data_IF_157657354732
#
_entry.id   IF_157657354732
#
_cell.length_a   1.000
_cell.length_b   1.000
_cell.length_c   1.000
_cell.angle_alpha   90.00
_cell.angle_beta   90.00
_cell.angle_gamma   90.00
#
_symmetry.space_group_name_H-M   'P 1'
#
loop_
_entity.id
_entity.type
_entity.pdbx_description
1 polymer ?
#
# COMPACT_ATOMS: atom_id res chain seq x y z
N UNK A 1 19.04 -76.70 5.61
CA UNK A 1 18.19 -75.91 6.70
C UNK A 1 18.94 -74.67 7.37
N UNK A 2 18.62 -73.36 6.84
CA UNK A 2 17.95 -72.32 6.54
C UNK A 2 17.17 -72.06 7.24
N UNK A 3 17.59 -70.15 7.18
CA UNK A 3 16.71 -69.67 7.53
C UNK A 3 16.90 -69.17 9.08
N UNK A 4 17.87 -67.89 9.37
CA UNK A 4 17.63 -66.76 10.19
C UNK A 4 18.21 -65.59 9.42
N UNK A 5 18.42 -64.86 8.18
CA UNK A 5 17.21 -64.13 7.85
C UNK A 5 17.67 -62.69 8.91
N UNK A 6 18.32 -62.23 8.62
CA UNK A 6 18.54 -60.27 7.82
C UNK A 6 16.91 -59.95 9.06
N UNK A 7 16.95 -59.41 9.93
CA UNK A 7 16.23 -58.33 10.53
C UNK A 7 16.34 -57.51 11.92
N UNK A 8 17.50 -57.47 12.00
CA UNK A 8 17.90 -56.59 12.98
C UNK A 8 18.38 -54.96 11.64
N UNK A 9 17.79 -53.91 12.58
CA UNK A 9 17.96 -52.52 12.18
C UNK A 9 16.67 -52.07 10.79
N UNK A 10 15.43 -52.64 10.86
CA UNK A 10 14.49 -51.50 10.21
C UNK A 10 14.29 -51.06 11.75
N UNK A 11 14.91 -50.13 11.89
CA UNK A 11 14.34 -48.92 13.35
C UNK A 11 13.14 -48.13 12.51
N UNK A 12 12.16 -48.50 12.68
CA UNK A 12 10.98 -47.66 12.33
C UNK A 12 11.08 -45.82 12.57
N UNK A 13 11.83 -45.36 11.93
CA UNK A 13 11.60 -44.08 12.03
C UNK A 13 10.02 -43.71 12.42
N UNK A 14 9.19 -43.26 12.74
CA UNK A 14 7.59 -43.41 13.14
C UNK A 14 7.47 -41.87 12.44
N UNK A 15 7.35 -41.22 11.76
CA UNK A 15 7.15 -40.05 10.95
C UNK A 15 6.05 -39.56 11.76
N UNK A 16 6.55 -38.64 12.98
CA UNK A 16 5.11 -38.04 13.68
C UNK A 16 4.89 -37.26 12.33
N UNK A 17 3.84 -37.83 11.83
CA UNK A 17 2.78 -37.01 11.02
C UNK A 17 1.84 -36.20 11.54
N UNK A 18 2.32 -35.03 11.65
CA UNK A 18 1.42 -33.86 11.77
C UNK A 18 0.08 -33.84 11.50
N UNK A 19 -1.11 -34.39 11.88
CA UNK A 19 -2.17 -35.05 11.77
C UNK A 19 -2.79 -33.55 11.23
N UNK A 20 -3.40 -33.01 10.44
CA UNK A 20 -3.97 -32.04 10.05
C UNK A 20 -5.75 -31.57 10.57
N UNK A 21 -5.76 -32.54 11.14
CA UNK A 21 -7.18 -32.53 12.29
C UNK A 21 -6.77 -32.24 13.68
N UNK A 22 -5.54 -32.50 14.10
CA UNK A 22 -5.12 -31.75 15.01
C UNK A 22 -4.38 -30.29 15.29
N UNK A 23 -4.42 -29.31 14.07
CA UNK A 23 -4.91 -28.15 13.76
C UNK A 23 -6.26 -27.38 14.16
N UNK A 24 -6.66 -28.20 13.51
CA UNK A 24 -8.32 -27.84 13.70
C UNK A 24 -8.83 -27.55 14.73
N UNK A 25 -8.31 -28.10 15.62
CA UNK A 25 -8.48 -28.18 17.15
C UNK A 25 -8.21 -27.39 18.16
N UNK A 26 -6.82 -27.46 17.60
CA UNK A 26 -6.02 -26.34 18.42
C UNK A 26 -6.46 -24.69 17.79
N UNK A 27 -7.12 -24.98 16.85
CA UNK A 27 -7.34 -23.77 15.66
C UNK A 27 -8.48 -22.82 16.42
N UNK A 28 -9.38 -23.96 17.23
CA UNK A 28 -10.48 -23.37 17.98
C UNK A 28 -10.18 -23.22 19.80
N UNK A 29 -9.58 -23.85 20.37
CA UNK A 29 -9.31 -23.69 21.41
C UNK A 29 -8.22 -22.84 21.98
N UNK A 30 -7.38 -22.43 21.11
CA UNK A 30 -6.16 -21.30 21.50
C UNK A 30 -6.38 -19.86 20.44
N UNK A 31 -6.72 -18.77 21.31
CA UNK A 31 -6.75 -17.58 20.76
C UNK A 31 -5.89 -17.63 19.34
N UNK A 32 -5.86 -18.53 18.35
CA UNK A 32 -4.86 -18.54 17.16
C UNK A 32 -4.92 -16.98 16.39
N UNK A 33 -6.12 -17.09 15.97
CA UNK A 33 -6.52 -15.72 15.37
C UNK A 33 -5.75 -14.47 15.72
N UNK A 34 -6.03 -13.90 17.28
CA UNK A 34 -5.30 -13.04 17.74
C UNK A 34 -3.65 -12.92 17.82
N UNK A 35 -3.38 -14.39 18.01
CA UNK A 35 -1.90 -14.69 18.24
C UNK A 35 -0.97 -14.62 17.08
N UNK A 36 -2.17 -15.12 15.81
CA UNK A 36 -1.44 -15.01 14.64
C UNK A 36 -1.49 -13.62 13.87
N UNK A 37 -2.34 -12.49 13.87
CA UNK A 37 -1.97 -11.12 13.56
C UNK A 37 -1.39 -10.43 14.61
N UNK A 38 -0.73 -11.46 15.85
CA UNK A 38 0.13 -10.67 16.63
C UNK A 38 1.78 -11.25 16.16
N UNK A 39 1.62 -12.43 15.70
CA UNK A 39 2.95 -12.87 14.74
C UNK A 39 2.83 -12.08 13.92
N UNK A 40 1.94 -11.85 12.82
CA UNK A 40 2.20 -11.04 12.17
C UNK A 40 2.74 -9.64 12.11
N UNK A 41 2.03 -8.91 12.84
CA UNK A 41 2.76 -7.62 12.94
C UNK A 41 4.32 -7.72 13.69
N UNK A 42 4.70 -8.62 14.64
CA UNK A 42 5.90 -8.95 14.86
C UNK A 42 7.08 -9.15 13.75
N UNK A 43 6.87 -9.76 13.16
CA UNK A 43 7.29 -9.92 11.56
C UNK A 43 7.80 -9.20 11.18
N UNK A 44 6.21 -8.35 10.40
CA UNK A 44 5.81 -6.79 9.68
C UNK A 44 7.37 -5.85 10.50
N UNK A 45 6.60 -5.98 11.85
CA UNK A 45 8.00 -5.20 12.72
C UNK A 45 9.37 -5.13 12.76
N UNK A 46 10.03 -6.20 12.96
CA UNK A 46 11.15 -6.79 12.51
C UNK A 46 11.84 -6.55 10.77
N UNK A 47 10.80 -6.58 10.30
CA UNK A 47 10.95 -6.53 9.09
C UNK A 47 11.13 -5.07 7.98
N UNK A 48 10.56 -4.26 9.11
CA UNK A 48 9.84 -2.90 8.87
C UNK A 48 11.21 -1.77 8.10
N UNK A 49 12.47 -2.06 8.65
CA UNK A 49 14.09 -1.55 7.77
C UNK A 49 14.31 -2.18 6.87
N UNK A 50 13.46 -3.32 6.50
CA UNK A 50 13.83 -3.74 5.02
C UNK A 50 12.60 -3.53 4.10
N UNK A 51 11.18 -3.58 4.80
CA UNK A 51 10.51 -2.98 3.69
C UNK A 51 10.22 -1.18 3.64
N UNK A 52 10.64 -0.62 4.27
CA UNK A 52 10.11 1.40 4.15
C UNK A 52 11.56 1.22 3.24
N UNK A 53 11.81 1.54 2.11
CA UNK A 53 12.70 2.22 1.67
C UNK A 53 12.90 3.40 1.54
N UNK A 54 11.71 4.12 2.38
CA UNK A 54 11.82 5.85 2.76
C UNK A 54 11.87 6.17 3.95
N UNK A 55 12.75 6.98 4.25
CA UNK A 55 13.30 7.72 5.85
C UNK A 55 11.66 7.50 6.22
N UNK A 56 10.91 7.53 7.21
CA UNK A 56 9.39 8.34 7.68
C UNK A 56 9.69 9.48 8.23
N UNK A 57 10.89 10.55 8.53
CA UNK A 57 10.46 11.62 9.03
C UNK A 57 11.27 12.78 7.76
N UNK A 58 11.96 12.39 6.74
CA UNK A 58 12.16 13.45 5.63
C UNK A 58 10.73 13.71 4.82
N UNK A 59 10.78 14.62 4.67
CA UNK A 59 9.58 15.35 3.85
C UNK A 59 10.37 16.21 2.69
N UNK A 60 9.63 15.80 1.23
CA UNK A 60 10.23 16.19 0.29
C UNK A 60 9.26 17.39 0.28
N UNK A 61 9.31 18.51 0.00
CA UNK A 61 8.72 19.40 -0.25
C UNK A 61 7.87 19.87 -1.39
N UNK A 62 8.17 19.73 -2.12
CA UNK A 62 7.70 19.14 -3.83
C UNK A 62 6.42 17.95 -3.84
N UNK A 63 6.46 17.22 -3.03
CA UNK A 63 5.80 15.90 -2.92
C UNK A 63 4.57 15.88 -1.67
N UNK A 64 4.31 17.27 -1.89
CA UNK A 64 3.26 17.68 -0.83
C UNK A 64 1.90 16.98 -1.07
N UNK A 65 0.72 16.53 -0.34
CA UNK A 65 -0.74 16.29 -0.85
C UNK A 65 -0.75 15.31 -1.84
N UNK A 66 0.59 14.60 -2.39
CA UNK A 66 -0.01 13.44 -3.03
C UNK A 66 -1.09 12.64 -3.00
N UNK A 67 -1.87 11.93 -3.96
CA UNK A 67 -2.66 10.96 -3.72
C UNK A 67 -2.18 9.54 -3.69
N UNK A 68 -3.15 9.19 -2.88
CA UNK A 68 -2.66 7.64 -2.63
C UNK A 68 -2.65 6.82 -4.35
N UNK A 69 -1.79 5.94 -4.29
CA UNK A 69 -1.49 5.25 -5.91
C UNK A 69 -2.73 4.36 -6.70
N UNK A 70 -3.66 4.22 -5.72
CA UNK A 70 -5.29 3.60 -6.04
C UNK A 70 -6.25 4.78 -6.85
N UNK A 71 -5.74 6.57 -6.37
CA UNK A 71 -6.41 7.19 -6.83
C UNK A 71 -6.44 7.83 -7.96
N UNK A 72 -7.11 7.87 -9.03
CA UNK A 72 -7.11 8.14 -10.47
C UNK A 72 -6.90 9.20 -10.78
N UNK A 73 -6.27 9.91 -12.12
CA UNK A 73 -6.05 11.15 -12.32
C UNK A 73 -7.61 11.84 -12.46
N UNK A 74 -8.22 12.84 -11.95
CA UNK A 74 -9.43 13.69 -12.26
C UNK A 74 -9.41 14.40 -13.11
N UNK A 75 -9.99 14.41 -14.67
CA UNK A 75 -10.13 14.55 -15.71
C UNK A 75 -11.02 15.63 -15.32
N UNK A 76 -11.19 17.05 -15.54
CA UNK A 76 -12.73 17.42 -15.76
C UNK A 76 -12.84 18.39 -17.32
N UNK A 77 -14.00 18.35 -17.56
CA UNK A 77 -14.36 18.74 -19.18
C UNK A 77 -14.73 19.97 -19.31
N UNK A 78 -13.44 20.98 -19.78
CA UNK A 78 -13.66 22.17 -19.71
C UNK A 78 -14.02 22.96 -20.78
N UNK A 79 -14.79 23.88 -20.61
CA UNK A 79 -14.89 24.96 -22.21
C UNK A 79 -14.35 25.35 -22.81
N UNK A 80 -13.81 25.65 -23.93
CA UNK A 80 -13.23 26.28 -24.62
C UNK A 80 -13.56 27.57 -25.05
N UNK A 81 -13.41 29.17 -24.00
CA UNK A 81 -13.78 30.41 -24.60
C UNK A 81 -12.76 31.61 -24.50
N UNK A 82 -13.13 32.14 -25.10
CA UNK A 82 -12.15 33.54 -25.10
C UNK A 82 -11.95 34.13 -24.17
N UNK A 83 -12.82 34.34 -23.21
CA UNK A 83 -12.44 35.28 -22.26
C UNK A 83 -12.96 34.46 -20.93
N UNK A 84 -12.50 34.01 -19.98
CA UNK A 84 -12.80 33.62 -18.77
C UNK A 84 -13.58 34.66 -17.86
N UNK A 85 -14.57 34.46 -17.00
CA UNK A 85 -14.93 35.48 -16.15
C UNK A 85 -14.96 34.50 -14.84
N UNK A 86 -14.66 35.83 -13.69
CA UNK A 86 -13.99 35.08 -12.43
C UNK A 86 -14.96 34.41 -11.78
N UNK A 87 -15.81 34.26 -11.87
CA UNK A 87 -17.31 33.49 -11.34
C UNK A 87 -17.55 31.71 -11.91
N UNK A 88 -16.87 31.58 -13.20
CA UNK A 88 -16.62 30.34 -14.24
C UNK A 88 -15.16 29.99 -14.03
N UNK A 89 -14.16 30.01 -13.34
CA UNK A 89 -13.19 29.45 -13.65
C UNK A 89 -12.97 27.97 -13.47
N UNK A 90 -13.77 27.70 -13.03
CA UNK A 90 -13.93 25.85 -12.36
C UNK A 90 -14.15 25.28 -13.75
N UNK A 91 -14.98 25.87 -14.89
CA UNK A 91 -15.71 25.46 -16.03
C UNK A 91 -14.95 25.45 -17.54
N UNK A 92 -14.16 26.69 -17.45
CA UNK A 92 -13.98 27.02 -18.91
C UNK A 92 -12.18 27.47 -18.92
N UNK A 93 -11.94 27.15 -19.62
CA UNK A 93 -10.40 27.46 -20.26
C UNK A 93 -10.24 28.09 -21.11
N UNK A 94 -9.36 29.35 -21.45
CA UNK A 94 -8.54 29.82 -22.30
C UNK A 94 -8.19 29.14 -23.51
N UNK A 95 -8.65 29.66 -24.90
CA UNK A 95 -8.18 28.73 -25.93
C UNK A 95 -6.93 29.20 -26.50
N UNK A 96 -5.90 30.10 -25.91
CA UNK A 96 -4.56 29.93 -24.92
C UNK A 96 -4.40 28.54 -24.78
N UNK A 97 -4.60 28.50 -23.68
CA UNK A 97 -4.30 27.50 -22.35
C UNK A 97 -4.63 26.10 -23.12
N UNK A 98 -5.65 26.12 -23.47
CA UNK A 98 -6.38 24.98 -24.15
C UNK A 98 -5.43 24.09 -25.61
N UNK A 99 -4.88 25.10 -26.59
CA UNK A 99 -4.23 24.72 -27.43
C UNK A 99 -2.69 24.42 -26.75
N UNK A 100 -2.08 24.78 -25.55
CA UNK A 100 -1.19 23.46 -25.12
C UNK A 100 -1.32 22.22 -25.00
N UNK A 101 -2.37 22.48 -24.37
CA UNK A 101 -3.11 20.84 -24.12
C UNK A 101 -3.03 20.07 -25.28
N UNK A 102 -4.29 20.31 -26.14
CA UNK A 102 -4.79 20.08 -27.30
C UNK A 102 -4.55 20.75 -28.12
N UNK A 103 -3.43 20.75 -29.78
CA UNK A 103 -3.39 21.15 -30.58
C UNK A 103 -4.66 21.10 -31.28
N UNK A 104 -5.82 20.31 -31.43
CA UNK A 104 -6.74 20.60 -32.00
C UNK A 104 -8.54 21.61 -31.39
N UNK A 105 -7.50 21.91 -30.14
CA UNK A 105 -8.80 22.56 -29.86
C UNK A 105 -9.37 23.87 -30.46
N UNK A 106 -10.53 23.77 -30.16
CA UNK A 106 -11.19 25.15 -30.95
C UNK A 106 -12.57 25.68 -30.04
N UNK A 107 -12.17 27.58 -30.43
CA UNK A 107 -13.40 27.69 -29.66
C UNK A 107 -14.97 27.28 -29.26
N UNK A 108 -15.41 27.13 -28.44
CA UNK A 108 -16.62 26.61 -27.96
C UNK A 108 -16.66 24.90 -27.73
N UNK A 109 -15.08 24.52 -28.23
CA UNK A 109 -14.92 23.11 -27.66
C UNK A 109 -14.89 22.87 -26.34
N UNK A 110 -14.86 21.60 -25.95
CA UNK A 110 -14.95 20.90 -24.61
C UNK A 110 -13.18 20.32 -24.42
N UNK A 111 -12.13 20.59 -23.80
CA UNK A 111 -10.58 19.80 -23.78
C UNK A 111 -10.39 19.30 -22.32
N UNK A 112 -10.23 17.87 -22.00
CA UNK A 112 -10.07 16.96 -21.21
C UNK A 112 -8.59 17.60 -20.18
N UNK A 113 -9.06 18.21 -19.00
CA UNK A 113 -8.29 19.14 -18.22
C UNK A 113 -8.12 17.95 -17.27
N UNK A 114 -6.68 17.74 -16.67
CA UNK A 114 -6.30 16.71 -15.70
C UNK A 114 -6.19 17.84 -14.47
N UNK A 115 -7.16 18.09 -13.74
CA UNK A 115 -7.58 18.79 -12.65
C UNK A 115 -6.69 18.32 -11.49
N UNK A 116 -6.41 17.05 -11.13
CA UNK A 116 -5.57 16.62 -10.39
C UNK A 116 -4.73 15.46 -10.45
N UNK A 117 -3.67 14.97 -10.57
CA UNK A 117 -2.54 14.35 -10.87
C UNK A 117 -2.93 12.85 -10.26
N UNK A 118 -2.90 12.09 -11.10
CA UNK A 118 -3.16 10.65 -10.33
C UNK A 118 -2.03 9.83 -9.35
N UNK A 119 -2.40 8.86 -8.38
CA UNK A 119 -1.68 8.23 -7.59
C UNK A 119 -0.16 7.93 -7.80
N UNK A 120 0.82 7.76 -7.34
CA UNK A 120 2.56 7.39 -7.68
C UNK A 120 2.31 6.02 -6.55
N UNK A 121 3.22 5.10 -7.59
CA UNK A 121 3.86 3.68 -6.44
C UNK A 121 4.57 4.21 -5.67
N UNK A 122 5.50 5.43 -6.09
CA UNK A 122 6.28 5.87 -4.82
C UNK A 122 5.91 6.12 -3.48
N UNK A 123 4.94 6.55 -3.42
CA UNK A 123 3.99 6.88 -1.65
C UNK A 123 2.61 6.03 -2.38
N UNK A 124 2.75 4.57 -1.30
CA UNK A 124 1.36 4.05 -1.67
C UNK A 124 0.41 4.72 -0.72
N UNK A 125 0.60 5.39 -0.09
CA UNK A 125 -0.54 5.77 0.72
C UNK A 125 -0.54 7.09 0.82
N UNK A 126 -0.16 8.09 -0.21
CA UNK A 126 0.09 9.34 -0.81
C UNK A 126 0.85 10.07 0.64
N UNK A 127 0.80 11.31 0.50
CA UNK A 127 1.52 12.31 1.38
C UNK A 127 1.18 13.09 2.16
N UNK A 128 1.73 13.75 3.06
CA UNK A 128 0.99 14.62 4.05
C UNK A 128 1.46 16.16 3.41
N UNK A 129 1.13 16.92 4.43
CA UNK A 129 1.43 18.43 4.47
C UNK A 129 2.80 18.92 3.91
N UNK A 130 3.56 17.88 4.90
CA UNK A 130 4.96 18.35 4.71
C UNK A 130 5.97 17.56 3.32
N UNK A 131 5.08 16.19 3.00
CA UNK A 131 5.49 15.30 1.98
C UNK A 131 6.22 14.38 2.76
N UNK A 132 5.86 14.26 3.49
CA UNK A 132 6.57 12.88 4.45
C UNK A 132 5.52 11.57 3.84
N UNK A 133 5.68 10.20 3.57
CA UNK A 133 5.17 9.21 3.01
C UNK A 133 4.58 9.07 4.33
N UNK A 134 2.92 8.53 4.37
CA UNK A 134 1.87 8.06 5.26
C UNK A 134 2.41 6.45 5.42
N UNK A 135 2.62 5.75 4.55
CA UNK A 135 2.56 4.44 4.77
C UNK A 135 3.74 3.92 5.38
N UNK A 136 5.24 4.30 5.42
CA UNK A 136 6.21 4.36 6.38
C UNK A 136 6.02 4.81 7.73
N UNK A 137 5.13 5.75 7.62
CA UNK A 137 4.75 6.35 8.84
C UNK A 137 3.79 5.69 9.74
N UNK A 138 3.13 5.00 9.19
CA UNK A 138 2.37 3.63 9.90
C UNK A 138 3.09 2.91 10.55
N UNK A 139 3.68 2.18 9.51
CA UNK A 139 4.21 0.68 9.82
C UNK A 139 5.53 0.65 10.62
N UNK A 140 6.53 2.41 11.15
CA UNK A 140 7.01 2.30 11.84
C UNK A 140 6.61 3.31 13.20
N UNK A 141 4.90 3.49 13.38
CA UNK A 141 4.68 3.75 14.13
C UNK A 141 4.12 2.70 14.68
N UNK A 142 3.16 1.67 14.37
CA UNK A 142 3.34 0.38 14.65
C UNK A 142 4.49 -0.21 15.12
N UNK A 143 5.17 -0.22 14.61
CA UNK A 143 6.24 -1.14 15.52
C UNK A 143 6.64 -0.37 16.94
N UNK A 144 6.47 0.86 16.97
CA UNK A 144 6.72 1.27 18.18
C UNK A 144 5.78 1.01 18.88
N UNK A 145 4.90 1.26 19.22
CA UNK A 145 3.45 1.08 19.80
C UNK A 145 3.49 -0.05 19.80
N UNK A 146 3.54 -1.46 19.17
CA UNK A 146 3.76 -2.93 19.79
C UNK A 146 5.49 -2.93 20.75
N UNK A 147 6.45 -2.70 20.53
CA UNK A 147 7.41 -2.84 21.46
C UNK A 147 7.23 -1.91 22.77
N UNK A 148 6.11 -0.97 23.14
CA UNK A 148 6.38 -0.41 24.13
C UNK A 148 4.85 -1.09 25.08
N UNK A 149 3.98 -1.94 23.93
CA UNK A 149 3.21 -2.42 24.34
C UNK A 149 3.49 -4.12 24.77
N UNK A 150 4.43 -4.69 24.55
CA UNK A 150 4.90 -5.68 25.04
C UNK A 150 6.10 -5.59 26.68
N UNK A 151 6.48 -4.12 26.64
CA UNK A 151 7.24 -4.03 26.95
C UNK A 151 6.67 -3.51 28.48
N UNK A 152 5.32 -2.93 28.59
CA UNK A 152 4.44 -2.52 29.35
C UNK A 152 4.03 -4.14 29.82
#
# INVERSE_FOLDING_TARGET
MASLENNVTAGSLNPRRITLSGLWYALRRWPVFPVGILAIVVIAAIGAPWIAPHNPERGVIRDRLLPPFWASETIANKLVVERVEMEDRGRLITLTDALELDPSASLGGSVDVVIRPGGSTKYLLGTDQVGRDMFSRLIYGARISLIVGLVT
#
